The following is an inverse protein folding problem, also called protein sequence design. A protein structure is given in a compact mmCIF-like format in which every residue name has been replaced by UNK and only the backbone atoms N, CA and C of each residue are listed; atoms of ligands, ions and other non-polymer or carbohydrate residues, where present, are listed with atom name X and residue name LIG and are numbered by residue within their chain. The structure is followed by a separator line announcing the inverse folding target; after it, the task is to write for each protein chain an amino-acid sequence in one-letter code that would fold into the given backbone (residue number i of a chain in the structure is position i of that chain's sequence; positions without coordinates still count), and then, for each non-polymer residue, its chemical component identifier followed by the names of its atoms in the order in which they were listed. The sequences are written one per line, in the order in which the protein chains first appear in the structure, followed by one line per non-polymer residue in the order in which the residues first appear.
data_IF_893451258037
#
_entry.id   IF_893451258037
#
_cell.length_a   1.000
_cell.length_b   1.000
_cell.length_c   1.000
_cell.angle_alpha   90.00
_cell.angle_beta   90.00
_cell.angle_gamma   90.00
#
_symmetry.space_group_name_H-M   'P 1'
#
loop_
_entity.id
_entity.type
_entity.pdbx_description
1 polymer ?
#
# COMPACT_ATOMS: atom_id res chain seq x y z
N UNK A 1 85.86 -9.19 -35.01
CA UNK A 1 85.32 -8.40 -34.86
C UNK A 1 84.00 -8.26 -34.46
N UNK A 2 83.21 -8.93 -33.13
CA UNK A 2 82.00 -8.96 -32.99
C UNK A 2 80.54 -7.95 -33.09
N UNK A 3 80.37 -7.46 -33.75
CA UNK A 3 79.10 -6.52 -33.60
C UNK A 3 77.93 -7.44 -33.07
N UNK A 4 77.33 -7.23 -31.53
CA UNK A 4 76.17 -7.74 -30.73
C UNK A 4 75.29 -6.89 -31.21
N UNK A 5 74.04 -7.42 -31.71
CA UNK A 5 72.66 -6.63 -31.88
C UNK A 5 72.09 -7.07 -30.44
N UNK A 6 71.73 -5.67 -30.23
CA UNK A 6 70.80 -5.65 -28.54
C UNK A 6 69.27 -5.14 -29.42
N UNK A 7 68.80 -6.10 -29.46
CA UNK A 7 67.09 -6.01 -29.87
C UNK A 7 66.25 -5.61 -28.35
N UNK A 8 65.93 -4.25 -28.69
CA UNK A 8 65.37 -4.13 -27.26
C UNK A 8 63.13 -3.96 -27.40
N UNK A 9 62.78 -5.31 -26.90
CA UNK A 9 61.64 -5.32 -26.93
C UNK A 9 60.73 -4.57 -25.97
N UNK A 10 60.08 -3.61 -26.51
CA UNK A 10 59.57 -2.85 -25.74
C UNK A 10 57.89 -3.35 -24.98
N UNK A 11 58.18 -3.82 -24.25
CA UNK A 11 56.64 -4.27 -23.61
C UNK A 11 55.44 -3.07 -23.29
N UNK A 12 54.82 -3.01 -24.24
CA UNK A 12 53.70 -2.14 -24.19
C UNK A 12 52.47 -3.01 -23.01
N UNK A 13 52.82 -2.29 -21.86
CA UNK A 13 51.88 -2.79 -20.71
C UNK A 13 50.45 -2.34 -21.21
N UNK A 14 49.14 -2.78 -21.66
CA UNK A 14 48.12 -1.78 -21.78
C UNK A 14 47.77 -1.77 -20.39
N UNK A 15 47.84 -1.38 -19.60
CA UNK A 15 47.17 -0.87 -18.45
C UNK A 15 45.28 -0.61 -19.04
N UNK A 16 44.38 -1.30 -18.84
CA UNK A 16 43.20 -1.16 -19.06
C UNK A 16 42.77 -0.33 -17.61
N UNK A 17 42.10 1.03 -18.29
CA UNK A 17 41.60 1.97 -16.86
C UNK A 17 41.29 0.85 -15.71
N UNK A 18 41.38 0.86 -14.72
CA UNK A 18 40.81 0.56 -13.43
C UNK A 18 39.55 1.40 -13.48
N UNK A 19 38.08 0.59 -13.76
CA UNK A 19 36.97 1.44 -14.07
C UNK A 19 36.78 1.38 -11.67
N UNK A 20 36.86 2.41 -11.78
CA UNK A 20 36.70 2.40 -10.03
C UNK A 20 35.46 2.03 -9.48
N UNK A 21 35.87 1.16 -8.72
CA UNK A 21 34.53 0.64 -8.22
C UNK A 21 33.64 1.26 -7.80
N UNK A 22 32.00 1.76 -7.59
CA UNK A 22 31.38 3.08 -7.69
C UNK A 22 31.43 3.02 -5.90
N UNK A 23 31.90 4.14 -5.68
CA UNK A 23 31.51 4.46 -3.90
C UNK A 23 30.24 4.23 -3.41
N UNK A 24 30.26 3.70 -2.04
CA UNK A 24 29.05 3.44 -1.51
C UNK A 24 28.60 5.31 -1.37
N UNK A 25 27.27 5.86 -1.43
CA UNK A 25 26.40 6.91 -1.04
C UNK A 25 25.80 6.95 -0.15
N UNK A 26 25.96 8.02 0.94
CA UNK A 26 24.88 8.27 2.09
C UNK A 26 23.42 8.61 0.91
N UNK A 27 22.61 7.63 1.91
CA UNK A 27 20.82 7.51 1.50
C UNK A 27 20.83 6.77 0.20
N UNK A 28 19.56 6.62 0.16
CA UNK A 28 19.40 5.98 -1.27
C UNK A 28 19.04 7.36 -2.47
N UNK A 29 19.12 6.55 -3.59
CA UNK A 29 18.32 7.25 -4.67
C UNK A 29 17.04 7.73 -5.03
N UNK A 30 16.49 8.91 -5.04
CA UNK A 30 15.18 8.92 -4.95
C UNK A 30 14.49 8.64 -5.72
N UNK A 31 14.70 7.44 -6.97
CA UNK A 31 13.85 6.88 -7.42
C UNK A 31 13.89 5.46 -6.66
N UNK A 32 14.27 5.17 -5.56
CA UNK A 32 14.14 4.10 -4.60
C UNK A 32 13.53 4.38 -3.54
N UNK A 33 13.78 5.48 -3.23
CA UNK A 33 12.55 6.47 -1.98
C UNK A 33 10.97 6.26 -1.97
N UNK A 34 10.29 5.35 -1.15
CA UNK A 34 8.64 5.80 -1.25
C UNK A 34 8.38 4.02 -0.70
N UNK A 35 7.31 3.91 -1.15
CA UNK A 35 6.61 2.74 -0.88
C UNK A 35 5.92 2.16 -2.00
N UNK A 36 6.78 0.47 -2.06
CA UNK A 36 6.47 -0.51 -2.91
C UNK A 36 5.75 -1.73 -2.61
N UNK A 37 4.69 -1.85 -3.45
CA UNK A 37 4.00 -3.21 -3.36
C UNK A 37 4.13 -3.79 -4.40
N UNK A 38 3.99 -5.28 -4.10
CA UNK A 38 3.89 -6.22 -4.92
C UNK A 38 3.05 -6.37 -6.60
N UNK A 39 1.91 -5.92 -5.87
CA UNK A 39 0.46 -5.39 -6.30
C UNK A 39 -0.17 -4.18 -6.67
N UNK A 40 -0.60 -4.09 -7.58
CA UNK A 40 -1.91 -2.47 -6.92
C UNK A 40 -2.82 -2.64 -6.05
N UNK A 41 -2.79 -4.25 -5.68
CA UNK A 41 -4.13 -3.99 -4.63
C UNK A 41 -3.02 -3.99 -2.96
N UNK A 42 -1.77 -4.02 -3.31
CA UNK A 42 -1.25 -4.16 -2.17
C UNK A 42 -0.70 -2.44 -1.98
N UNK A 43 -0.56 -1.84 -2.70
CA UNK A 43 -0.39 -0.41 -3.12
C UNK A 43 -1.19 0.58 -2.44
N UNK A 44 -2.57 0.15 -3.15
CA UNK A 44 -4.25 0.39 -2.73
C UNK A 44 -3.92 0.32 -1.32
N UNK A 45 -4.00 -0.55 -0.50
CA UNK A 45 -3.91 -1.12 1.05
C UNK A 45 -3.03 -0.04 2.03
N UNK A 46 -1.83 0.08 1.23
CA UNK A 46 -0.67 0.58 2.00
C UNK A 46 -1.09 2.58 2.33
N UNK A 47 -2.06 2.97 0.99
CA UNK A 47 -2.16 4.03 1.10
C UNK A 47 -3.41 4.26 2.51
N UNK A 48 -3.61 3.35 2.73
CA UNK A 48 -5.04 3.32 3.73
C UNK A 48 -5.11 2.87 4.89
N UNK A 49 -3.93 1.84 5.36
CA UNK A 49 -3.64 1.87 6.64
C UNK A 49 -3.21 2.45 7.45
N UNK A 50 -4.02 3.13 8.74
CA UNK A 50 -3.91 4.07 9.46
C UNK A 50 -2.89 3.68 10.39
N UNK A 51 -1.68 2.98 10.47
CA UNK A 51 -0.80 2.29 11.25
C UNK A 51 0.46 3.37 11.43
N UNK A 52 0.31 4.73 12.10
CA UNK A 52 1.22 5.86 11.67
C UNK A 52 2.15 6.01 10.57
N UNK A 53 1.97 5.36 9.66
CA UNK A 53 2.86 5.86 8.29
C UNK A 53 1.64 7.07 7.90
N UNK A 54 1.43 8.15 8.17
CA UNK A 54 0.97 9.16 7.81
C UNK A 54 1.92 10.40 7.09
N UNK A 55 3.20 9.83 7.35
CA UNK A 55 4.52 10.69 6.07
C UNK A 55 5.18 9.53 5.64
N UNK A 56 4.47 9.24 4.14
CA UNK A 56 5.45 9.21 3.30
C UNK A 56 6.91 10.46 3.05
N UNK A 57 7.74 10.07 4.15
CA UNK A 57 9.41 11.11 3.78
C UNK A 57 10.21 10.28 2.73
N UNK A 58 10.71 11.36 2.42
CA UNK A 58 11.58 10.83 1.11
C UNK A 58 12.45 10.28 1.57
N UNK A 59 12.95 10.39 2.98
CA UNK A 59 14.09 9.23 3.26
C UNK A 59 13.96 7.83 3.89
N UNK A 60 12.56 7.24 3.49
CA UNK A 60 12.59 5.95 3.63
C UNK A 60 12.42 4.94 2.36
N UNK A 61 12.53 3.89 2.73
CA UNK A 61 12.05 2.80 1.86
C UNK A 61 11.20 1.95 2.67
N UNK A 62 9.89 1.49 2.12
CA UNK A 62 9.05 0.50 2.52
C UNK A 62 8.08 -0.24 1.99
N UNK A 63 8.32 -1.58 2.28
CA UNK A 63 7.22 -2.60 1.88
C UNK A 63 6.17 -3.18 2.28
N UNK A 64 5.72 -2.66 3.49
CA UNK A 64 4.55 -2.80 4.29
C UNK A 64 4.22 -1.61 5.22
N UNK A 65 2.89 -1.80 5.20
CA UNK A 65 2.55 -0.62 5.82
C UNK A 65 2.06 -0.44 7.13
N UNK A 66 2.96 -1.17 8.12
CA UNK A 66 2.83 -1.52 9.48
C UNK A 66 3.86 -0.65 10.14
N UNK A 67 3.79 -0.40 11.23
CA UNK A 67 4.91 0.21 12.28
C UNK A 67 5.96 -0.29 12.08
N UNK A 68 7.30 0.04 11.95
CA UNK A 68 8.45 -0.52 11.73
C UNK A 68 9.35 -1.41 10.65
N UNK A 69 8.12 -1.32 9.11
CA UNK A 69 7.71 -1.82 7.94
C UNK A 69 9.09 -0.47 7.15
N UNK A 70 9.28 0.68 7.67
CA UNK A 70 9.86 1.79 7.81
C UNK A 70 11.35 1.29 7.84
N UNK A 71 12.52 1.33 6.51
CA UNK A 71 13.51 1.56 6.66
C UNK A 71 14.05 2.51 6.26
N UNK A 72 15.15 2.93 7.66
CA UNK A 72 16.41 4.24 6.75
C UNK A 72 17.55 3.15 5.84
N UNK A 73 17.53 4.14 4.82
CA UNK A 73 18.73 3.69 3.73
C UNK A 73 19.79 4.04 4.08
N UNK A 74 20.84 3.74 4.69
CA UNK A 74 22.11 4.06 5.35
C UNK A 74 22.71 4.37 4.48
N UNK A 75 23.25 3.89 3.33
CA UNK A 75 23.84 3.90 2.22
C UNK A 75 23.08 3.01 1.03
N UNK A 76 24.04 3.57 -0.24
CA UNK A 76 23.27 2.96 -1.69
C UNK A 76 24.49 2.89 -2.29
N UNK A 77 25.18 1.42 -2.98
CA UNK A 77 26.21 1.15 -3.99
C UNK A 77 25.74 1.16 -5.15
N UNK A 78 25.54 1.57 -6.49
CA UNK A 78 25.30 1.15 -7.36
C UNK A 78 26.47 0.04 -8.46
N UNK A 79 25.60 -0.84 -8.95
CA UNK A 79 26.00 -1.91 -9.36
C UNK A 79 25.64 -2.04 -11.22
N UNK A 80 26.66 -3.43 -11.76
CA UNK A 80 26.16 -3.58 -13.33
C UNK A 80 24.77 -3.62 -13.25
N UNK A 81 24.02 -4.66 -12.53
CA UNK A 81 23.19 -5.06 -12.49
C UNK A 81 21.97 -4.53 -11.48
N UNK A 82 22.17 -2.77 -10.71
CA UNK A 82 21.27 -1.92 -10.05
C UNK A 82 21.89 -1.57 -9.04
N UNK A 83 21.22 -2.15 -8.01
CA UNK A 83 21.73 -1.63 -6.72
C UNK A 83 22.31 -2.48 -5.08
N UNK A 84 22.66 -2.04 -4.60
CA UNK A 84 22.62 -3.15 -3.22
C UNK A 84 22.54 -1.70 -1.60
N UNK A 85 21.29 -1.78 -1.13
CA UNK A 85 21.29 -1.02 -1.02
C UNK A 85 20.99 -1.36 0.71
N UNK A 86 21.76 -0.30 1.77
CA UNK A 86 21.96 -0.75 3.18
C UNK A 86 20.59 -0.74 4.02
N UNK A 87 19.90 -0.91 4.94
CA UNK A 87 19.22 -0.39 5.63
C UNK A 87 19.16 -0.36 7.14
N UNK A 88 18.77 0.55 8.16
CA UNK A 88 18.64 0.43 9.44
C UNK A 88 17.09 0.63 9.76
N UNK A 89 16.80 -0.04 10.90
CA UNK A 89 15.62 0.18 11.81
C UNK A 89 15.36 0.24 13.20
N UNK A 90 14.62 1.24 13.82
CA UNK A 90 15.02 0.89 15.36
C UNK A 90 15.00 -0.67 16.00
N UNK A 91 14.07 -1.42 14.83
CA UNK A 91 14.00 -2.73 15.33
C UNK A 91 15.36 -3.58 15.06
N UNK A 92 15.77 -3.43 14.24
CA UNK A 92 17.26 -3.96 13.45
C UNK A 92 18.25 -2.75 13.19
N UNK A 93 18.97 -2.30 14.02
CA UNK A 93 19.97 -1.25 13.91
C UNK A 93 21.44 -1.55 13.12
N UNK A 94 21.22 -2.96 13.38
CA UNK A 94 22.67 -3.48 12.68
C UNK A 94 22.23 -3.77 11.21
N UNK A 95 21.30 -3.56 10.76
CA UNK A 95 20.57 -3.49 9.71
C UNK A 95 20.67 -4.45 8.68
N UNK A 96 20.44 -4.92 7.63
CA UNK A 96 20.51 -5.52 6.63
C UNK A 96 20.88 -5.46 5.07
N UNK A 97 21.30 -5.93 4.17
CA UNK A 97 21.27 -5.53 2.65
C UNK A 97 20.50 -6.07 1.68
N UNK A 98 19.95 -5.53 0.70
CA UNK A 98 19.43 -6.00 0.04
C UNK A 98 19.66 -5.31 -2.03
N UNK A 99 19.49 -6.34 -2.38
CA UNK A 99 20.06 -5.86 -4.21
C UNK A 99 18.73 -5.98 -4.62
N UNK A 100 19.11 -4.28 -5.39
CA UNK A 100 17.65 -4.32 -6.50
C UNK A 100 17.67 -3.90 -7.64
N UNK A 101 17.49 -4.48 -8.45
CA UNK A 101 17.41 -4.48 -10.29
C UNK A 101 16.37 -3.95 -10.93
N UNK A 102 16.54 -2.81 -11.50
CA UNK A 102 15.67 -1.87 -12.32
C UNK A 102 14.96 -2.79 -13.14
N UNK A 103 14.17 -3.02 -13.39
CA UNK A 103 13.19 -4.04 -14.02
C UNK A 103 13.26 -2.56 -15.67
N UNK A 104 12.17 -1.65 -14.64
CA UNK A 104 11.95 -0.38 -15.67
C UNK A 104 11.80 0.61 -14.76
N UNK A 105 11.17 1.90 -14.99
CA UNK A 105 10.86 2.98 -14.68
C UNK A 105 9.53 2.71 -13.49
N UNK A 106 9.86 2.80 -11.99
CA UNK A 106 8.85 2.34 -10.36
C UNK A 106 9.17 0.78 -10.79
N UNK A 107 9.79 -0.05 -11.30
CA UNK A 107 9.66 -1.68 -11.27
C UNK A 107 10.48 -2.21 -10.81
N UNK A 108 10.83 -2.66 -9.44
CA UNK A 108 11.90 -3.42 -9.06
C UNK A 108 12.18 -4.81 -9.04
N UNK A 109 12.58 -5.41 -9.15
CA UNK A 109 13.22 -6.33 -8.60
C UNK A 109 14.24 -6.81 -7.32
N UNK A 110 13.51 -7.01 -5.81
CA UNK A 110 14.37 -7.07 -5.05
C UNK A 110 14.79 -8.31 -4.28
N UNK A 111 15.90 -8.41 -3.72
CA UNK A 111 16.26 -9.84 -3.01
C UNK A 111 16.94 -9.72 -1.75
N UNK A 112 16.98 -9.87 -0.59
CA UNK A 112 17.54 -9.82 0.18
C UNK A 112 18.83 -11.06 0.16
N UNK A 113 19.81 -10.49 0.90
CA UNK A 113 21.55 -10.99 0.80
C UNK A 113 21.50 -12.61 1.68
N UNK A 114 20.18 -12.94 2.19
CA UNK A 114 19.32 -14.17 3.38
C UNK A 114 19.68 -15.42 2.22
N UNK A 115 19.24 -15.22 1.06
CA UNK A 115 19.10 -16.12 -0.20
C UNK A 115 17.76 -16.30 -0.77
N UNK A 116 16.91 -15.56 -0.12
CA UNK A 116 15.59 -14.85 -0.28
C UNK A 116 15.12 -15.11 -1.57
N UNK A 117 13.98 -15.84 -2.22
CA UNK A 117 13.54 -14.94 -3.62
C UNK A 117 13.55 -14.18 -3.86
N UNK A 118 13.97 -13.70 -5.32
CA UNK A 118 13.21 -12.44 -5.68
C UNK A 118 12.09 -12.06 -6.02
N UNK A 119 12.13 -11.19 -5.11
CA UNK A 119 10.65 -10.09 -5.08
C UNK A 119 10.36 -9.55 -6.24
N UNK A 120 9.42 -9.22 -7.45
CA UNK A 120 8.80 -7.69 -7.62
C UNK A 120 7.98 -6.59 -7.22
N UNK A 121 8.45 -5.51 -7.12
CA UNK A 121 7.72 -4.36 -6.37
C UNK A 121 7.83 -3.29 -6.98
N UNK A 122 6.81 -2.88 -7.19
CA UNK A 122 6.42 -1.80 -8.47
C UNK A 122 6.23 -0.45 -7.04
N UNK A 123 6.52 0.84 -7.26
CA UNK A 123 6.64 2.01 -6.79
C UNK A 123 5.08 2.09 -6.53
N UNK A 124 4.69 2.32 -5.27
CA UNK A 124 3.37 2.75 -5.19
C UNK A 124 2.86 4.17 -5.75
N UNK A 125 1.54 4.51 -6.01
CA UNK A 125 1.31 6.28 -7.12
C UNK A 125 0.62 6.57 -6.37
N UNK A 126 0.29 8.06 -6.79
CA UNK A 126 -0.98 9.14 -6.17
C UNK A 126 -2.34 8.28 -6.93
N UNK A 127 -2.44 7.44 -8.34
CA UNK A 127 -3.58 6.78 -8.72
C UNK A 127 -3.59 5.65 -7.79
N UNK A 128 -2.84 5.32 -6.85
CA UNK A 128 -3.14 3.55 -6.33
C UNK A 128 -3.68 4.30 -5.48
N UNK A 129 -3.66 5.74 -4.73
CA UNK A 129 -4.60 6.15 -3.53
C UNK A 129 -5.89 6.33 -4.02
N UNK A 130 -6.01 7.34 -5.36
CA UNK A 130 -7.64 7.61 -5.94
C UNK A 130 -8.11 6.21 -5.79
N UNK A 131 -7.46 5.20 -6.25
CA UNK A 131 -8.33 4.03 -6.58
C UNK A 131 -9.00 2.98 -5.79
N UNK A 132 -8.27 3.48 -4.16
CA UNK A 132 -8.67 2.77 -2.73
C UNK A 132 -9.48 3.87 -2.21
N UNK A 133 -10.39 5.21 -2.79
CA UNK A 133 -11.10 5.41 -2.41
C UNK A 133 -12.72 5.14 -2.30
N UNK A 134 -13.35 4.78 -0.52
CA UNK A 134 -14.17 3.96 -0.34
C UNK A 134 -14.23 2.44 -0.24
N UNK A 135 -12.38 2.19 -0.12
CA UNK A 135 -12.59 1.07 -0.41
C UNK A 135 -11.71 0.40 1.51
N UNK A 136 -11.91 -0.59 1.90
CA UNK A 136 -11.68 -0.56 3.16
C UNK A 136 -10.38 -1.31 3.18
N UNK A 137 -8.96 -1.01 3.57
CA UNK A 137 -7.99 -1.16 3.68
C UNK A 137 -7.73 -2.84 4.16
N UNK A 138 -8.55 -3.28 5.12
CA UNK A 138 -8.18 -4.90 5.35
C UNK A 138 -8.74 -5.59 3.76
N UNK A 139 -9.28 -5.13 3.39
CA UNK A 139 -9.82 -6.30 2.39
C UNK A 139 -8.91 -6.54 0.91
N UNK A 140 -8.36 -7.76 0.63
CA UNK A 140 -7.26 -8.05 -0.05
C UNK A 140 -8.35 -7.58 -1.83
N UNK A 141 -7.69 -6.53 -2.54
CA UNK A 141 -8.05 -5.88 -3.80
C UNK A 141 -8.29 -7.40 -5.03
N UNK A 142 -8.31 -8.30 -4.63
CA UNK A 142 -8.61 -9.20 -6.00
C UNK A 142 -10.20 -9.41 -5.67
N UNK A 143 -11.11 -8.90 -5.01
CA UNK A 143 -12.52 -9.12 -4.71
C UNK A 143 -13.56 -8.05 -5.44
N UNK A 144 -13.00 -7.01 -6.74
CA UNK A 144 -13.58 -6.06 -6.81
C UNK A 144 -14.41 -6.85 -7.77
N UNK A 145 -14.35 -6.80 -8.81
CA UNK A 145 -15.08 -7.43 -9.66
C UNK A 145 -16.64 -8.51 -9.07
N UNK A 146 -16.27 -8.84 -7.44
CA UNK A 146 -17.09 -9.31 -7.05
C UNK A 146 -17.82 -8.04 -6.82
N UNK A 147 -18.02 -6.64 -6.39
CA UNK A 147 -18.23 -5.76 -5.70
C UNK A 147 -19.82 -5.79 -6.30
N UNK A 148 -20.22 -5.70 -7.68
CA UNK A 148 -21.02 -5.70 -8.67
C UNK A 148 -22.00 -6.62 -9.26
N UNK A 149 -21.08 -7.66 -9.18
CA UNK A 149 -21.59 -9.17 -9.34
C UNK A 149 -22.50 -9.88 -8.12
N UNK A 150 -21.90 -9.13 -6.63
CA UNK A 150 -22.15 -10.08 -5.66
C UNK A 150 -23.37 -9.79 -4.90
N UNK A 151 -24.25 -8.59 -5.97
CA UNK A 151 -25.24 -8.37 -5.09
C UNK A 151 -26.34 -9.72 -5.22
N UNK A 152 -26.10 -10.45 -6.47
CA UNK A 152 -26.86 -11.77 -6.36
C UNK A 152 -26.58 -12.81 -6.06
N UNK A 153 -25.56 -13.25 -5.54
CA UNK A 153 -25.07 -14.44 -4.83
C UNK A 153 -24.03 -14.65 -3.69
N UNK A 154 -24.13 -14.85 -2.48
CA UNK A 154 -23.57 -14.24 -1.37
C UNK A 154 -23.54 -15.20 0.12
N UNK A 155 -22.10 -15.43 0.07
CA UNK A 155 -21.53 -16.14 1.42
C UNK A 155 -21.70 -14.68 2.86
N UNK A 156 -21.98 -14.63 3.85
CA UNK A 156 -22.47 -13.17 4.79
C UNK A 156 -21.60 -12.73 5.36
N UNK A 157 -20.40 -13.61 5.92
CA UNK A 157 -19.03 -12.94 5.77
C UNK A 157 -18.22 -12.08 5.68
N UNK A 158 -17.74 -11.97 4.62
CA UNK A 158 -16.60 -11.30 3.74
C UNK A 158 -17.05 -10.28 3.17
N UNK A 159 -18.56 -9.71 2.59
CA UNK A 159 -19.02 -8.84 2.03
C UNK A 159 -20.09 -7.90 2.81
N UNK A 160 -19.84 -7.85 3.77
CA UNK A 160 -20.52 -6.70 4.90
C UNK A 160 -19.28 -5.68 5.44
N UNK A 161 -18.51 -6.12 5.73
CA UNK A 161 -17.48 -5.07 6.28
C UNK A 161 -17.21 -4.10 5.16
N UNK A 162 -16.24 -4.39 4.29
CA UNK A 162 -16.60 -3.42 2.84
C UNK A 162 -17.38 -2.70 2.89
N UNK A 163 -18.42 -3.62 2.50
CA UNK A 163 -19.77 -2.43 2.15
C UNK A 163 -20.17 -1.57 3.60
N UNK A 164 -20.43 -2.02 4.66
CA UNK A 164 -20.48 -1.03 5.71
C UNK A 164 -19.64 -0.32 6.11
N UNK A 165 -18.38 -0.06 5.95
CA UNK A 165 -17.38 1.11 5.26
C UNK A 165 -17.72 1.68 4.35
N UNK A 166 -17.66 1.45 3.14
CA UNK A 166 -18.15 2.23 1.68
C UNK A 166 -19.31 3.30 2.55
N UNK A 167 -20.26 2.45 2.85
CA UNK A 167 -21.40 3.59 3.59
C UNK A 167 -21.04 4.31 4.58
N UNK A 168 -20.16 4.02 5.25
CA UNK A 168 -19.70 4.99 6.92
C UNK A 168 -18.65 6.03 6.22
N UNK A 169 -17.88 5.96 4.68
CA UNK A 169 -17.50 6.50 4.42
C UNK A 169 -17.95 7.59 3.29
N UNK A 170 -19.35 6.98 2.65
CA UNK A 170 -19.92 7.76 2.10
C UNK A 170 -20.95 9.00 3.04
N UNK A 171 -21.18 8.54 3.99
CA UNK A 171 -21.52 9.20 5.01
C UNK A 171 -20.28 10.18 5.39
N UNK A 172 -19.63 10.36 5.78
CA UNK A 172 -18.24 10.74 6.38
C UNK A 172 -17.82 11.82 5.31
N UNK A 173 -17.95 11.16 3.74
CA UNK A 173 -17.30 12.33 2.79
C UNK A 173 -18.42 13.95 2.92
N UNK A 174 -19.12 13.28 3.21
CA UNK A 174 -20.10 14.70 3.13
C UNK A 174 -19.62 16.02 3.97
N UNK A 175 -18.49 15.61 5.31
CA UNK A 175 -18.08 16.99 5.69
C UNK A 175 -17.31 17.67 5.17
N UNK A 176 -16.25 16.93 4.25
CA UNK A 176 -15.01 17.26 3.33
C UNK A 176 -15.64 18.38 1.96
N UNK A 177 -16.75 17.18 1.19
CA UNK A 177 -17.45 17.81 0.45
C UNK A 177 -18.87 18.28 0.41
N UNK A 178 -19.17 19.49 0.80
CA UNK A 178 -20.45 19.78 1.17
C UNK A 178 -21.42 19.72 0.19
N UNK A 179 -20.87 20.22 -1.37
CA UNK A 179 -21.92 19.98 -2.55
C UNK A 179 -22.20 18.50 -2.74
N UNK A 180 -22.21 17.38 -2.55
CA UNK A 180 -22.01 16.15 -2.66
C UNK A 180 -23.45 15.39 -1.54
N UNK A 181 -24.38 15.25 -2.54
CA UNK A 181 -25.57 14.64 -1.81
C UNK A 181 -25.60 13.06 -1.38
N UNK A 182 -25.54 12.71 -0.46
CA UNK A 182 -25.90 11.44 0.53
C UNK A 182 -27.35 11.19 -0.14
N UNK A 183 -27.10 9.88 -0.03
CA UNK A 183 -28.55 8.89 -0.07
C UNK A 183 -28.55 8.42 1.39
N UNK A 184 -29.32 9.11 2.31
CA UNK A 184 -28.76 8.99 3.03
C UNK A 184 -29.22 7.15 3.98
N UNK A 185 -30.78 6.89 3.91
CA UNK A 185 -31.62 5.72 4.11
C UNK A 185 -31.24 4.70 3.35
N UNK A 186 -30.16 4.71 2.19
CA UNK A 186 -29.55 3.49 1.09
C UNK A 186 -28.38 3.49 2.31
N UNK A 187 -27.34 4.46 2.58
CA UNK A 187 -26.39 4.22 3.61
C UNK A 187 -26.58 3.13 4.53
N UNK A 188 -28.04 3.73 5.59
CA UNK A 188 -28.44 3.70 6.77
C UNK A 188 -28.87 1.97 6.73
N UNK A 189 -29.38 1.45 5.71
CA UNK A 189 -29.93 0.34 4.87
C UNK A 189 -28.70 -0.85 5.05
N UNK A 190 -27.87 0.11 4.28
CA UNK A 190 -26.39 -1.19 4.29
C UNK A 190 -25.63 -1.59 5.60
N UNK A 191 -25.33 -0.10 6.82
CA UNK A 191 -25.17 -0.45 7.77
C UNK A 191 -25.76 -1.63 8.52
N UNK A 192 -27.04 -1.18 8.55
CA UNK A 192 -28.21 -1.92 9.51
C UNK A 192 -27.96 -3.76 8.93
N UNK A 193 -27.82 -3.68 7.78
CA UNK A 193 -27.92 -4.75 6.86
C UNK A 193 -26.62 -5.89 7.68
N UNK A 194 -25.37 -4.55 7.00
CA UNK A 194 -24.24 -5.72 7.78
C UNK A 194 -23.98 -5.82 9.14
N UNK A 195 -24.41 -4.97 9.95
CA UNK A 195 -24.95 -5.30 11.53
C UNK A 195 -25.44 -6.44 11.64
N UNK A 196 -26.71 -6.64 11.27
CA UNK A 196 -27.53 -8.13 11.13
C UNK A 196 -26.78 -9.55 10.77
N UNK A 197 -26.00 -9.00 9.68
CA UNK A 197 -25.21 -10.16 9.20
C UNK A 197 -23.86 -10.54 9.96
N UNK A 198 -23.10 -9.64 10.55
CA UNK A 198 -22.23 -9.89 11.72
C UNK A 198 -22.83 -10.52 12.97
N UNK A 199 -24.31 -10.26 13.67
CA UNK A 199 -24.72 -10.39 14.64
C UNK A 199 -24.60 -11.76 14.07
N UNK A 200 -25.25 -12.14 13.35
CA UNK A 200 -25.83 -13.70 13.00
C UNK A 200 -25.08 -14.37 12.77
N UNK A 201 -23.98 -13.92 11.82
CA UNK A 201 -22.45 -14.85 12.05
C UNK A 201 -21.94 -15.19 13.19
N UNK A 202 -21.88 -14.50 14.12
CA UNK A 202 -20.77 -14.15 15.74
C UNK A 202 -22.31 -15.69 16.23
N UNK A 203 -23.45 -15.29 16.54
CA UNK A 203 -24.04 -16.52 16.64
C UNK A 203 -24.05 -18.13 16.45
N UNK A 204 -24.13 -17.77 15.03
CA UNK A 204 -23.70 -19.09 14.15
C UNK A 204 -22.85 -19.53 14.16
N UNK A 205 -21.32 -18.76 14.33
CA UNK A 205 -19.98 -19.54 14.88
C UNK A 205 -19.72 -19.61 16.28
N UNK A 206 -20.89 -19.28 17.32
CA UNK A 206 -20.72 -19.28 18.60
C UNK A 206 -19.42 -18.98 19.21
N UNK A 207 -19.04 -17.41 17.94
CA UNK A 207 -17.83 -16.61 18.94
C UNK A 207 -17.25 -16.59 20.60
N UNK A 208 -16.58 -17.14 20.88
CA UNK A 208 -16.16 -16.94 22.32
C UNK A 208 -16.34 -15.15 22.80
N UNK A 209 -17.07 -14.79 23.34
CA UNK A 209 -17.24 -12.93 23.44
C UNK A 209 -16.21 -13.09 24.53
N UNK A 210 -16.19 -11.33 24.86
CA UNK A 210 -15.32 -10.92 26.40
C UNK A 210 -16.03 -11.23 27.23
N UNK A 211 -15.66 -11.38 28.42
CA UNK A 211 -17.03 -11.07 29.99
C UNK A 211 -17.78 -9.75 29.87
N UNK A 212 -19.15 -10.47 29.58
CA UNK A 212 -20.03 -9.34 30.33
C UNK A 212 -20.71 -8.99 28.71
N UNK A 213 -19.95 -9.30 27.40
CA UNK A 213 -20.25 -8.97 26.28
C UNK A 213 -21.46 -9.92 25.53
N UNK A 214 -22.70 -9.13 24.74
CA UNK A 214 -23.27 -9.68 24.02
C UNK A 214 -22.85 -9.54 22.64
N UNK A 215 -23.46 -10.99 21.79
CA UNK A 215 -23.50 -10.43 20.32
C UNK A 215 -24.02 -9.48 19.65
N UNK A 216 -24.82 -8.78 20.20
CA UNK A 216 -25.49 -7.16 20.03
C UNK A 216 -24.32 -6.15 20.27
N UNK A 217 -23.19 -6.51 21.32
CA UNK A 217 -22.71 -5.81 21.59
C UNK A 217 -21.69 -6.01 20.80
N UNK A 218 -21.25 -6.97 20.59
CA UNK A 218 -20.01 -7.37 19.17
C UNK A 218 -20.30 -7.19 18.05
N UNK A 219 -21.42 -7.04 17.43
CA UNK A 219 -22.18 -6.42 15.99
C UNK A 219 -22.14 -4.60 16.23
N UNK A 220 -22.52 -4.22 17.42
CA UNK A 220 -22.33 -2.43 17.32
C UNK A 220 -20.89 -2.25 17.67
N UNK A 221 -19.83 -2.78 18.38
CA UNK A 221 -18.75 -2.61 18.76
C UNK A 221 -17.60 -2.72 16.84
N UNK A 222 -18.22 -3.61 16.57
CA UNK A 222 -17.58 -4.08 15.29
C UNK A 222 -17.86 -2.84 13.94
N UNK A 223 -19.76 -2.51 13.74
CA UNK A 223 -19.66 -1.28 13.31
C UNK A 223 -19.13 0.13 13.34
N UNK A 224 -18.92 0.08 14.90
CA UNK A 224 -18.47 1.25 15.12
C UNK A 224 -16.87 1.36 14.81
N UNK A 225 -16.48 0.24 15.06
CA UNK A 225 -14.58 -0.16 14.44
C UNK A 225 -14.52 0.60 12.96
N UNK A 226 -15.87 -0.04 11.96
CA UNK A 226 -15.75 0.47 10.65
C UNK A 226 -15.99 1.88 10.29
N UNK A 227 -16.91 2.41 10.85
CA UNK A 227 -17.25 3.86 10.98
C UNK A 227 -15.70 4.69 11.40
N UNK A 228 -15.13 4.25 12.00
CA UNK A 228 -14.44 5.27 12.86
C UNK A 228 -13.11 5.30 11.81
N UNK A 229 -12.76 4.07 10.99
CA UNK A 229 -11.85 3.81 10.14
C UNK A 229 -12.41 4.27 8.70
N UNK A 230 -13.45 4.40 8.24
CA UNK A 230 -13.81 5.16 7.55
C UNK A 230 -13.94 6.79 7.47
N UNK A 231 -14.26 6.65 8.58
CA UNK A 231 -13.66 8.55 9.27
C UNK A 231 -12.39 9.06 8.93
N UNK A 232 -11.25 8.64 9.53
CA UNK A 232 -9.96 8.28 9.42
C UNK A 232 -9.96 8.38 8.48
N UNK A 233 -10.24 7.75 6.87
CA UNK A 233 -9.64 7.16 5.67
C UNK A 233 -9.55 8.28 5.15
N UNK A 234 -11.35 9.15 5.08
CA UNK A 234 -11.25 10.25 4.22
C UNK A 234 -10.94 11.53 4.71
N UNK A 235 -10.66 11.13 6.14
CA UNK A 235 -9.83 12.51 6.06
C UNK A 235 -8.39 12.66 5.46
N UNK A 236 -7.82 11.29 5.10
CA UNK A 236 -6.57 11.33 5.61
C UNK A 236 -6.05 11.72 3.47
N UNK A 237 -7.81 11.17 2.49
CA UNK A 237 -8.16 11.06 1.86
C UNK A 237 -7.94 12.69 1.19
N UNK A 238 -8.91 13.44 1.88
CA UNK A 238 -9.22 14.23 1.83
C UNK A 238 -8.34 15.71 1.91
N UNK A 239 -6.99 15.07 2.27
CA UNK A 239 -5.60 15.79 3.15
C UNK A 239 -4.39 15.02 1.76
N UNK A 240 -4.99 14.53 1.38
CA UNK A 240 -4.03 14.11 0.39
C UNK A 240 -3.95 13.95 -1.23
N UNK A 241 -5.20 13.66 -1.45
CA UNK A 241 -5.72 13.76 -3.21
C UNK A 241 -6.27 15.01 -3.26
N UNK A 242 -5.41 15.14 -4.32
CA UNK A 242 -5.79 16.17 -5.37
C UNK A 242 -7.40 16.33 -5.64
N UNK A 243 -8.22 17.03 -6.15
CA UNK A 243 -9.51 17.10 -6.47
C UNK A 243 -10.55 16.15 -5.82
N UNK A 244 -10.18 15.78 -4.48
CA UNK A 244 -10.86 14.94 -3.89
C UNK A 244 -12.41 14.91 -4.06
N UNK A 245 -13.27 15.44 -3.64
CA UNK A 245 -14.37 15.49 -4.23
C UNK A 245 -15.21 14.57 -5.65
N UNK A 246 -14.33 14.99 -6.56
CA UNK A 246 -14.94 14.99 -7.79
C UNK A 246 -14.04 13.28 -8.56
N UNK A 247 -13.02 12.80 -7.64
CA UNK A 247 -13.09 11.22 -7.46
C UNK A 247 -13.48 10.75 -6.42
N UNK A 248 -14.51 11.13 -5.66
CA UNK A 248 -15.17 10.64 -4.79
C UNK A 248 -16.12 10.37 -5.47
N UNK A 249 -16.95 11.48 -6.00
CA UNK A 249 -18.37 11.38 -6.89
C UNK A 249 -17.92 9.94 -8.11
N UNK A 250 -16.66 10.08 -8.34
CA UNK A 250 -16.13 9.12 -9.74
C UNK A 250 -16.24 7.73 -9.19
N UNK A 251 -15.88 7.29 -7.96
CA UNK A 251 -15.88 6.27 -6.87
C UNK A 251 -17.42 5.66 -6.61
N UNK A 252 -18.30 6.70 -6.71
CA UNK A 252 -19.42 5.99 -6.14
C UNK A 252 -21.01 6.50 -7.19
N UNK A 253 -20.38 7.21 -7.98
CA UNK A 253 -21.80 7.72 -8.97
C UNK A 253 -22.22 6.43 -9.67
N UNK A 254 -22.81 6.87 -10.74
CA UNK A 254 -23.43 5.70 -11.66
C UNK A 254 -23.17 4.35 -12.17
N UNK A 255 -21.60 5.15 -12.57
CA UNK A 255 -20.55 4.08 -13.22
C UNK A 255 -19.22 3.91 -12.60
N UNK A 256 -19.87 4.07 -10.97
CA UNK A 256 -18.75 4.21 -10.17
C UNK A 256 -17.98 2.55 -9.61
N UNK A 257 -16.86 2.42 -9.27
CA UNK A 257 -15.94 1.11 -8.71
C UNK A 257 -16.85 0.45 -7.27
N UNK A 258 -17.17 1.55 -6.74
CA UNK A 258 -17.73 1.58 -5.42
C UNK A 258 -19.61 1.60 -5.38
N UNK A 259 -19.87 1.06 -4.28
CA UNK A 259 -21.31 1.19 -4.35
C UNK A 259 -22.33 2.43 -4.61
N UNK A 260 -22.65 1.86 -6.06
CA UNK A 260 -23.05 3.35 -6.87
C UNK A 260 -24.45 3.84 -6.31
N UNK A 261 -24.04 5.27 -6.07
CA UNK A 261 -25.92 5.91 -5.82
C UNK A 261 -25.62 6.14 -4.70
N UNK A 262 -24.56 5.64 -3.97
CA UNK A 262 -24.66 6.40 -2.69
C UNK A 262 -24.28 7.62 -2.38
N UNK A 263 -23.52 8.46 -3.28
CA UNK A 263 -23.30 9.77 -3.54
C UNK A 263 -23.91 10.57 -5.00
N UNK A 264 -24.09 11.34 -4.66
CA UNK A 264 -24.95 12.32 -6.08
C UNK A 264 -23.87 13.64 -6.00
N UNK A 265 -24.28 14.49 -7.30
CA UNK A 265 -24.34 16.20 -7.02
C UNK A 265 -24.94 17.03 -6.41
#
# INVERSE_FOLDING_TARGET
MNARILLTILLATSAAPAIAAPQAQNGAPDELLGVFGSSREQCVAFHRKTDDIHRFSKDYYSWCSGSGCEAKVVSSRRTPQGYVLKFASPGNPEGWSMRIKRLRPGVYQTRLDDGEEPETLSRCRDEDMVAGIGIDPGFPPGSFNAVNAAFASLKAEVKSSNAVFSAHYAVAVTRYCPELKLQREAAETIIDAGRRGWLQFAQDKKLRLAQGWTYEREADDHIDRDRRQAEMAVEADATAIKDFCHHVLDAFGPQGRVISGLLSP
#
